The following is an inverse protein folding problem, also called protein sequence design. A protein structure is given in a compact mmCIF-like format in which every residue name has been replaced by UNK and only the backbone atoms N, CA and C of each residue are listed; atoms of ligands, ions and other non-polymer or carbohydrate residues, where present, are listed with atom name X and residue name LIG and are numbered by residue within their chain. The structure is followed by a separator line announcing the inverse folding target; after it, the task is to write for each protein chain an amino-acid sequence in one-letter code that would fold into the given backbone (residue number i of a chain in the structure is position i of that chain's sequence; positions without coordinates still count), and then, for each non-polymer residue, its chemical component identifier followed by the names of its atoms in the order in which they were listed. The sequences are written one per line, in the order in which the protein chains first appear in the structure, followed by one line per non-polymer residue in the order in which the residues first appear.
data_IF_302567569865
#
_entry.id   IF_302567569865
#
_cell.length_a   1.000
_cell.length_b   1.000
_cell.length_c   1.000
_cell.angle_alpha   90.00
_cell.angle_beta   90.00
_cell.angle_gamma   90.00
#
_symmetry.space_group_name_H-M   'P 1'
#
loop_
_entity.id
_entity.type
_entity.pdbx_description
1 polymer ?
#
# COMPACT_ATOMS: atom_id res chain seq x y z
N UNK A 1 -37.53 34.96 -21.92
CA UNK A 1 -36.97 34.41 -22.53
C UNK A 1 -36.23 33.02 -21.77
N UNK A 2 -36.65 31.87 -22.43
CA UNK A 2 -36.27 30.60 -21.88
C UNK A 2 -34.38 30.21 -21.68
N UNK A 3 -33.74 30.61 -20.91
CA UNK A 3 -32.31 29.50 -20.95
C UNK A 3 -31.98 28.98 -21.79
N UNK A 4 -31.33 28.93 -22.89
CA UNK A 4 -31.46 27.98 -23.90
C UNK A 4 -30.59 26.83 -23.14
N UNK A 5 -30.79 25.58 -23.57
CA UNK A 5 -30.21 24.60 -23.25
C UNK A 5 -28.56 24.38 -23.67
N UNK A 6 -27.59 23.43 -23.44
CA UNK A 6 -26.73 23.16 -23.47
C UNK A 6 -26.27 22.80 -25.14
N UNK A 7 -27.40 22.08 -25.38
CA UNK A 7 -27.21 21.16 -26.96
C UNK A 7 -27.81 22.60 -27.88
N UNK A 8 -28.62 23.37 -27.38
CA UNK A 8 -28.80 24.54 -28.44
C UNK A 8 -27.70 25.54 -28.40
N UNK A 9 -27.11 25.57 -27.09
CA UNK A 9 -25.81 26.56 -27.08
C UNK A 9 -24.71 25.83 -27.93
N UNK A 10 -24.52 24.22 -27.71
CA UNK A 10 -23.82 24.35 -29.15
C UNK A 10 -24.02 24.06 -30.38
N UNK A 11 -25.07 24.03 -30.73
CA UNK A 11 -25.35 24.49 -32.11
C UNK A 11 -25.10 25.53 -32.39
N UNK A 12 -25.80 27.08 -31.55
CA UNK A 12 -25.28 27.91 -31.88
C UNK A 12 -23.88 28.48 -32.11
N UNK A 13 -22.62 27.61 -30.82
CA UNK A 13 -21.45 27.91 -31.29
C UNK A 13 -20.68 27.21 -32.72
N UNK A 14 -21.48 26.14 -32.62
CA UNK A 14 -20.50 25.52 -33.84
C UNK A 14 -20.86 26.37 -35.25
N UNK A 15 -22.11 26.48 -35.48
CA UNK A 15 -22.81 27.44 -36.92
C UNK A 15 -22.29 28.77 -37.12
N UNK A 16 -21.41 28.66 -38.22
CA UNK A 16 -20.72 29.55 -38.78
C UNK A 16 -21.50 30.74 -39.28
N UNK A 17 -21.84 32.24 -38.89
CA UNK A 17 -22.49 32.86 -39.44
C UNK A 17 -23.62 33.06 -38.07
N UNK A 18 -23.85 32.64 -37.40
CA UNK A 18 -25.05 32.49 -36.13
C UNK A 18 -25.13 33.57 -35.18
N UNK A 19 -26.57 34.36 -35.30
CA UNK A 19 -26.42 35.43 -34.47
C UNK A 19 -26.52 35.45 -33.24
N UNK A 20 -26.45 34.38 -32.92
CA UNK A 20 -26.12 33.75 -31.28
C UNK A 20 -24.77 33.56 -30.71
N UNK A 21 -23.97 33.51 -32.06
CA UNK A 21 -22.99 32.15 -31.96
C UNK A 21 -22.03 32.97 -30.41
N UNK A 22 -21.41 34.00 -30.75
CA UNK A 22 -20.57 34.81 -29.50
C UNK A 22 -21.32 34.50 -28.27
N UNK A 23 -22.62 34.50 -27.71
CA UNK A 23 -22.86 35.05 -26.75
C UNK A 23 -23.59 33.50 -26.21
N UNK A 24 -23.24 32.27 -26.96
CA UNK A 24 -23.62 31.08 -26.79
C UNK A 24 -21.52 30.29 -26.28
N UNK A 25 -20.47 30.76 -27.65
CA UNK A 25 -19.44 30.01 -26.91
C UNK A 25 -19.38 30.57 -25.45
N UNK A 26 -19.49 32.37 -25.24
CA UNK A 26 -19.52 32.63 -23.53
C UNK A 26 -19.99 31.91 -22.80
N UNK A 27 -20.86 31.62 -22.79
CA UNK A 27 -21.97 30.85 -21.86
C UNK A 27 -21.52 29.48 -21.81
N UNK A 28 -20.74 28.78 -22.39
CA UNK A 28 -20.46 27.40 -22.47
C UNK A 28 -19.13 27.27 -21.88
N UNK A 29 -18.28 28.23 -22.10
CA UNK A 29 -17.34 28.73 -21.64
C UNK A 29 -17.30 29.10 -20.00
N UNK A 30 -18.45 29.70 -19.39
CA UNK A 30 -18.84 29.88 -17.74
C UNK A 30 -19.04 28.84 -17.66
N UNK A 31 -19.12 27.81 -17.81
CA UNK A 31 -19.83 26.46 -17.76
C UNK A 31 -18.76 25.30 -17.28
N UNK A 32 -17.86 25.38 -18.53
CA UNK A 32 -16.47 25.14 -18.31
C UNK A 32 -15.58 25.28 -17.56
N UNK A 33 -15.63 26.68 -17.42
CA UNK A 33 -14.53 27.52 -16.50
C UNK A 33 -14.99 27.01 -14.99
N UNK A 34 -16.44 26.98 -14.84
CA UNK A 34 -16.61 26.67 -13.18
C UNK A 34 -16.78 24.95 -12.75
N UNK A 35 -16.82 23.98 -14.25
CA UNK A 35 -16.59 23.30 -13.75
C UNK A 35 -14.84 22.77 -13.31
N UNK A 36 -14.24 23.34 -14.59
CA UNK A 36 -12.51 23.21 -14.25
C UNK A 36 -11.77 23.40 -12.76
N UNK A 37 -12.74 24.93 -12.66
CA UNK A 37 -12.42 25.28 -11.21
C UNK A 37 -13.21 25.17 -9.74
N UNK A 38 -14.18 24.67 -10.06
CA UNK A 38 -14.76 23.81 -8.63
C UNK A 38 -14.38 22.30 -8.47
N UNK A 39 -14.40 21.71 -9.70
CA UNK A 39 -14.14 19.87 -9.62
C UNK A 39 -12.72 19.97 -9.52
N UNK A 40 -11.53 20.84 -9.96
CA UNK A 40 -10.40 20.77 -10.14
C UNK A 40 -9.87 18.87 -10.29
N UNK A 41 -10.65 18.56 -11.57
CA UNK A 41 -11.10 17.29 -11.64
C UNK A 41 -9.94 17.23 -13.44
N UNK A 42 -9.91 18.54 -13.84
CA UNK A 42 -9.82 18.76 -15.48
C UNK A 42 -8.85 20.21 -15.67
N UNK A 43 -8.29 19.81 -16.85
CA UNK A 43 -7.12 21.13 -17.00
C UNK A 43 -7.78 21.45 -18.35
N UNK A 44 -8.59 21.00 -19.44
CA UNK A 44 -8.86 21.96 -20.01
C UNK A 44 -9.98 21.09 -20.67
N UNK A 45 -11.04 21.93 -21.53
CA UNK A 45 -12.71 21.18 -21.25
C UNK A 45 -12.67 21.98 -23.00
N UNK A 46 -12.99 21.32 -24.18
CA UNK A 46 -13.40 21.52 -25.39
C UNK A 46 -14.37 21.48 -25.91
N UNK A 47 -15.36 22.46 -26.77
CA UNK A 47 -16.36 21.81 -27.80
C UNK A 47 -15.42 22.40 -29.04
N UNK A 48 -15.74 20.76 -29.58
CA UNK A 48 -15.21 20.36 -30.87
C UNK A 48 -16.90 20.93 -32.06
N UNK A 49 -16.68 21.56 -33.26
CA UNK A 49 -17.73 21.50 -34.27
C UNK A 49 -18.06 19.75 -35.33
N UNK A 50 -18.59 20.03 -35.67
CA UNK A 50 -18.66 18.91 -36.53
C UNK A 50 -17.73 18.42 -37.37
N UNK A 51 -16.43 19.39 -37.97
CA UNK A 51 -15.70 18.82 -38.70
C UNK A 51 -13.64 19.22 -37.52
N UNK A 52 -14.64 18.73 -36.50
CA UNK A 52 -13.51 19.18 -35.08
C UNK A 52 -12.65 20.00 -34.95
N UNK A 53 -12.96 21.07 -34.98
CA UNK A 53 -12.12 22.09 -35.48
C UNK A 53 -12.79 23.67 -33.32
N UNK A 54 -12.13 24.08 -32.89
CA UNK A 54 -12.23 24.44 -31.59
C UNK A 54 -13.51 24.85 -31.78
N UNK A 55 -14.19 25.18 -31.14
CA UNK A 55 -15.50 26.73 -30.64
C UNK A 55 -15.67 27.01 -29.32
N UNK A 56 -15.01 25.87 -28.61
CA UNK A 56 -15.42 26.52 -27.05
C UNK A 56 -13.96 26.05 -26.63
N UNK A 57 -13.95 26.97 -25.33
CA UNK A 57 -12.75 26.03 -24.72
C UNK A 57 -12.37 26.79 -23.10
N UNK A 58 -12.50 26.22 -22.60
CA UNK A 58 -11.78 26.68 -20.70
C UNK A 58 -10.82 25.60 -20.32
N UNK A 59 -9.61 26.55 -19.63
CA UNK A 59 -8.66 25.65 -19.12
C UNK A 59 -8.38 26.00 -17.51
N UNK A 60 -7.50 25.78 -16.81
CA UNK A 60 -6.97 26.13 -15.64
C UNK A 60 -5.75 27.20 -16.02
N UNK A 61 -5.44 28.20 -14.73
CA UNK A 61 -4.55 29.06 -15.19
C UNK A 61 -3.44 28.68 -15.00
N UNK A 62 -2.73 29.01 -15.99
CA UNK A 62 -1.22 28.76 -16.06
C UNK A 62 -0.90 27.44 -16.79
N UNK A 63 -1.91 26.87 -16.91
CA UNK A 63 -2.02 25.70 -18.15
C UNK A 63 -1.15 26.33 -19.59
N UNK A 64 -0.13 26.01 -19.93
CA UNK A 64 1.04 26.17 -21.21
C UNK A 64 0.32 25.36 -22.65
N UNK A 65 -0.35 24.05 -22.15
CA UNK A 65 -0.44 23.63 -23.53
C UNK A 65 -2.32 23.46 -23.79
N UNK A 66 -2.67 24.68 -23.10
CA UNK A 66 -4.46 24.98 -23.95
C UNK A 66 -4.19 24.81 -25.55
N UNK A 67 -5.27 24.26 -25.78
CA UNK A 67 -5.50 24.34 -27.71
C UNK A 67 -6.03 26.29 -27.86
N UNK A 68 -5.79 26.09 -28.79
CA UNK A 68 -6.32 27.26 -29.73
C UNK A 68 -7.82 27.33 -30.44
N UNK A 69 -8.55 28.00 -30.59
CA UNK A 69 -9.29 28.64 -31.23
C UNK A 69 -9.50 28.22 -33.11
N UNK A 70 -10.27 27.44 -33.65
CA UNK A 70 -10.21 26.76 -34.76
C UNK A 70 -9.43 26.22 -35.12
N UNK A 71 -8.31 25.60 -34.06
CA UNK A 71 -7.35 24.18 -33.64
C UNK A 71 -8.36 23.07 -34.26
N UNK A 72 -7.38 22.43 -35.62
CA UNK A 72 -8.33 21.08 -35.79
C UNK A 72 -7.45 19.94 -35.60
N UNK A 73 -9.04 19.24 -34.41
CA UNK A 73 -8.27 17.96 -33.81
C UNK A 73 -9.41 17.15 -34.25
N UNK A 74 -9.66 17.08 -35.54
CA UNK A 74 -10.18 16.42 -36.40
C UNK A 74 -9.45 14.21 -36.29
N UNK A 75 -8.13 14.33 -36.23
CA UNK A 75 -7.63 13.59 -35.97
C UNK A 75 -7.11 12.75 -34.73
N UNK A 76 -7.21 13.46 -33.64
CA UNK A 76 -7.38 13.14 -32.22
C UNK A 76 -7.62 12.01 -32.03
N UNK A 77 -7.72 10.73 -31.51
CA UNK A 77 -8.61 9.61 -30.81
C UNK A 77 -9.72 9.71 -30.17
N UNK A 78 -9.86 10.78 -29.31
CA UNK A 78 -10.98 11.02 -28.58
C UNK A 78 -11.98 11.79 -29.45
N UNK A 79 -11.21 12.50 -31.08
CA UNK A 79 -12.40 13.08 -31.93
C UNK A 79 -12.95 11.78 -32.86
N UNK A 80 -12.03 10.97 -33.05
CA UNK A 80 -12.53 10.24 -34.03
C UNK A 80 -13.35 8.64 -33.53
N UNK A 81 -13.00 8.39 -32.43
CA UNK A 81 -13.94 7.30 -31.46
C UNK A 81 -15.56 8.11 -31.62
N UNK A 82 -15.71 9.56 -30.97
CA UNK A 82 -16.63 9.70 -30.48
C UNK A 82 -17.67 10.28 -31.92
N UNK A 83 -16.80 10.59 -32.94
CA UNK A 83 -17.78 10.87 -34.37
C UNK A 83 -18.03 9.28 -34.70
N UNK A 84 -17.28 8.31 -34.80
CA UNK A 84 -17.69 7.27 -35.33
C UNK A 84 -19.40 6.56 -34.82
N UNK A 85 -18.86 6.75 -33.31
CA UNK A 85 -20.47 6.58 -32.52
C UNK A 85 -21.21 8.00 -32.50
N UNK A 86 -21.65 9.03 -33.20
CA UNK A 86 -22.18 10.43 -33.85
C UNK A 86 -23.52 10.55 -33.42
N UNK A 87 -23.86 9.15 -33.81
CA UNK A 87 -25.62 8.70 -33.67
C UNK A 87 -26.52 8.47 -32.38
N UNK A 88 -25.13 7.69 -31.54
CA UNK A 88 -25.85 7.67 -30.24
C UNK A 88 -25.22 8.57 -28.99
N UNK A 89 -26.41 9.11 -28.75
CA UNK A 89 -26.50 10.04 -27.58
C UNK A 89 -26.34 9.50 -26.40
N UNK A 90 -25.94 8.34 -25.70
CA UNK A 90 -25.32 8.12 -24.90
C UNK A 90 -23.43 7.58 -24.64
N UNK A 91 -23.35 7.61 -25.73
CA UNK A 91 -21.68 7.14 -26.01
C UNK A 91 -20.87 8.51 -25.48
N UNK A 92 -19.84 7.83 -24.70
CA UNK A 92 -18.43 8.31 -24.15
C UNK A 92 -17.19 7.63 -24.10
N UNK A 93 -16.54 8.55 -24.62
CA UNK A 93 -15.45 7.66 -24.95
C UNK A 93 -13.94 7.86 -23.88
N UNK A 94 -13.15 7.26 -23.34
CA UNK A 94 -12.44 7.49 -22.25
C UNK A 94 -11.03 6.71 -22.81
N UNK A 95 -9.69 7.61 -23.05
CA UNK A 95 -8.88 7.24 -23.81
C UNK A 95 -7.87 6.52 -22.77
N UNK A 96 -6.65 6.03 -23.23
CA UNK A 96 -5.85 5.41 -22.71
C UNK A 96 -5.01 6.43 -22.01
N UNK A 97 -4.30 6.83 -21.22
CA UNK A 97 -3.06 7.56 -21.32
C UNK A 97 -2.21 7.65 -22.16
N UNK A 98 -2.04 8.88 -23.21
CA UNK A 98 -0.80 8.95 -24.22
C UNK A 98 -0.58 10.29 -24.40
N UNK A 99 0.57 10.25 -24.69
CA UNK A 99 1.30 11.21 -25.33
C UNK A 99 0.22 12.36 -26.01
N UNK A 100 0.07 13.61 -25.50
CA UNK A 100 -1.10 14.31 -26.97
C UNK A 100 -0.50 14.77 -27.83
N UNK A 101 0.70 14.47 -27.99
CA UNK A 101 1.38 14.56 -29.16
C UNK A 101 2.52 13.60 -29.55
N UNK A 102 2.63 12.39 -29.92
CA UNK A 102 3.49 11.38 -29.96
C UNK A 102 4.56 11.10 -30.95
N UNK A 103 4.60 12.53 -31.73
CA UNK A 103 5.69 13.13 -32.25
C UNK A 103 6.94 14.20 -31.50
N UNK A 104 6.28 14.84 -30.75
CA UNK A 104 6.88 15.73 -30.00
C UNK A 104 6.79 14.98 -28.16
N UNK A 105 6.39 14.36 -27.82
CA UNK A 105 6.38 14.01 -26.50
C UNK A 105 6.08 14.92 -25.59
N UNK A 106 5.34 15.97 -25.50
CA UNK A 106 5.28 17.59 -24.73
C UNK A 106 5.00 17.25 -23.42
N UNK A 107 3.29 16.31 -23.22
CA UNK A 107 2.94 16.07 -22.30
C UNK A 107 1.93 15.01 -22.32
N UNK A 108 1.69 14.31 -21.37
CA UNK A 108 0.49 13.09 -21.40
C UNK A 108 -0.65 13.87 -20.87
N UNK A 109 -1.94 13.23 -21.65
CA UNK A 109 -3.19 12.96 -21.26
C UNK A 109 -4.05 11.95 -21.61
N UNK A 110 -4.83 12.03 -20.58
CA UNK A 110 -5.98 11.31 -20.68
C UNK A 110 -7.62 12.09 -20.98
N UNK A 111 -8.19 12.02 -21.67
CA UNK A 111 -9.12 12.44 -22.20
C UNK A 111 -10.63 11.83 -22.08
N UNK A 112 -11.45 12.70 -21.77
CA UNK A 112 -12.97 12.02 -21.73
C UNK A 112 -13.69 12.56 -23.09
N UNK A 113 -14.50 12.33 -24.12
CA UNK A 113 -15.30 12.82 -24.76
C UNK A 113 -16.61 11.95 -25.01
N UNK A 114 -17.87 13.25 -25.88
CA UNK A 114 -18.94 12.69 -26.10
C UNK A 114 -19.48 13.67 -26.97
N UNK A 115 -20.56 12.52 -28.01
CA UNK A 115 -20.82 13.10 -29.22
C UNK A 115 -22.11 14.24 -28.60
N UNK A 116 -22.06 15.35 -28.85
CA UNK A 116 -23.39 15.87 -28.59
C UNK A 116 -24.39 16.08 -29.29
N UNK A 117 -26.05 16.63 -29.62
CA UNK A 117 -26.98 16.22 -29.85
C UNK A 117 -27.60 17.59 -29.87
N UNK A 118 -28.57 18.17 -30.71
CA UNK A 118 -29.60 19.07 -30.64
C UNK A 118 -30.86 18.50 -30.00
N UNK A 119 -31.25 19.27 -30.20
CA UNK A 119 -32.89 19.06 -29.67
C UNK A 119 -34.17 17.78 -30.35
N UNK A 120 -33.34 17.97 -32.00
CA UNK A 120 -33.73 16.96 -32.76
C UNK A 120 -33.26 15.87 -32.53
N UNK A 121 -31.95 15.37 -31.60
CA UNK A 121 -31.02 14.05 -31.96
C UNK A 121 -30.07 14.51 -33.39
N UNK A 122 -29.71 15.71 -33.73
CA UNK A 122 -29.04 15.50 -34.85
C UNK A 122 -27.55 16.16 -34.75
N UNK A 123 -26.13 15.30 -34.70
CA UNK A 123 -24.76 15.53 -34.22
C UNK A 123 -24.32 16.87 -34.51
N UNK A 124 -24.10 17.63 -33.61
CA UNK A 124 -23.52 19.11 -33.60
C UNK A 124 -22.16 18.97 -33.46
N UNK A 125 -21.37 18.31 -32.62
CA UNK A 125 -20.11 18.34 -32.12
C UNK A 125 -19.42 17.58 -30.84
N UNK A 126 -18.83 17.89 -30.25
CA UNK A 126 -18.45 16.89 -29.40
C UNK A 126 -17.36 17.61 -28.61
N UNK A 127 -17.69 17.14 -27.78
CA UNK A 127 -17.52 17.63 -26.23
C UNK A 127 -16.16 16.91 -25.67
N UNK A 128 -14.91 17.47 -25.17
CA UNK A 128 -13.96 16.55 -24.62
C UNK A 128 -13.60 17.51 -23.45
N UNK A 129 -12.67 16.73 -22.86
CA UNK A 129 -12.57 16.98 -21.54
C UNK A 129 -11.25 16.19 -20.93
N UNK A 130 -9.76 17.15 -20.70
CA UNK A 130 -8.55 16.59 -20.33
C UNK A 130 -8.62 16.25 -19.14
N UNK A 131 -8.24 15.22 -18.20
CA UNK A 131 -8.25 14.86 -16.89
C UNK A 131 -6.88 15.28 -16.18
N UNK A 132 -6.97 16.33 -15.27
CA UNK A 132 -5.60 16.95 -14.66
C UNK A 132 -5.04 15.27 -13.93
N UNK A 133 -3.79 15.38 -14.34
CA UNK A 133 -2.83 14.27 -14.51
C UNK A 133 -2.24 14.22 -12.61
N UNK A 134 -2.32 15.53 -12.22
CA UNK A 134 -1.60 16.22 -10.91
C UNK A 134 -2.96 15.75 -9.91
N UNK A 135 -4.43 15.45 -10.36
CA UNK A 135 -5.42 14.81 -9.85
C UNK A 135 -5.42 13.40 -9.49
N UNK A 136 -4.97 12.95 -10.99
CA UNK A 136 -4.78 11.25 -10.99
C UNK A 136 -3.52 10.99 -9.65
N UNK A 137 -2.71 12.07 -10.00
CA UNK A 137 -1.15 11.53 -9.11
C UNK A 137 -1.72 11.87 -7.44
N UNK A 138 -2.45 12.55 -7.10
CA UNK A 138 -3.20 12.79 -5.58
C UNK A 138 -4.02 11.81 -5.30
N UNK A 139 -4.73 11.45 -6.24
CA UNK A 139 -5.53 10.61 -5.93
C UNK A 139 -4.48 8.99 -5.83
N UNK A 140 -3.66 8.54 -6.39
CA UNK A 140 -2.56 7.67 -6.45
C UNK A 140 -2.10 7.55 -5.34
N UNK A 141 -1.74 9.34 -4.97
CA UNK A 141 -1.14 8.82 -3.32
C UNK A 141 -1.50 9.23 -2.16
N UNK A 142 -3.27 9.12 -2.27
CA UNK A 142 -4.17 9.20 -1.03
C UNK A 142 -3.78 7.28 -0.13
N UNK A 143 -2.79 7.27 0.23
CA UNK A 143 -2.43 6.15 0.65
C UNK A 143 -3.50 6.06 2.35
N UNK A 144 -4.38 6.58 2.82
CA UNK A 144 -5.03 6.57 3.95
C UNK A 144 -5.53 4.63 4.46
N UNK A 145 -4.93 4.64 5.28
CA UNK A 145 -5.25 3.41 5.89
C UNK A 145 -4.60 2.25 4.80
N UNK A 146 -2.95 2.64 4.87
CA UNK A 146 -1.95 1.82 4.08
C UNK A 146 -0.92 1.56 4.44
N UNK A 147 -0.76 2.20 5.97
CA UNK A 147 0.61 2.71 6.59
C UNK A 147 1.38 3.76 5.98
N UNK A 148 2.63 3.42 6.68
CA UNK A 148 3.42 4.65 5.85
C UNK A 148 4.12 3.92 4.89
N UNK A 149 4.66 3.11 5.02
CA UNK A 149 5.14 2.02 3.29
C UNK A 149 4.08 1.78 2.31
N UNK A 150 2.76 1.91 2.48
CA UNK A 150 1.97 1.42 1.89
C UNK A 150 2.02 2.72 0.55
N UNK A 151 1.81 2.13 -0.87
CA UNK A 151 2.05 2.86 -1.83
C UNK A 151 0.73 2.27 -3.08
N UNK A 152 0.31 3.26 -3.54
CA UNK A 152 -0.69 3.03 -5.03
C UNK A 152 -0.17 3.51 -6.24
N UNK A 153 -0.09 3.44 -7.47
CA UNK A 153 -0.12 3.61 -8.75
C UNK A 153 -1.01 2.72 -9.79
N UNK A 154 -0.84 3.85 -11.05
CA UNK A 154 -0.78 2.93 -11.93
C UNK A 154 0.13 2.79 -13.53
N UNK A 155 -0.36 1.37 -14.00
CA UNK A 155 0.22 1.09 -14.88
C UNK A 155 -0.29 0.86 -16.18
N UNK A 156 0.30 0.77 -17.09
CA UNK A 156 -0.29 0.45 -19.06
C UNK A 156 -0.14 -1.06 -18.89
N UNK A 157 -0.72 -1.79 -20.32
CA UNK A 157 -0.28 -2.60 -20.31
C UNK A 157 0.78 -3.72 -20.94
N UNK A 158 1.64 -2.59 -20.72
CA UNK A 158 3.25 -3.16 -21.07
C UNK A 158 3.90 -3.01 -19.47
N UNK A 159 3.87 -2.41 -18.71
CA UNK A 159 4.19 -2.50 -17.06
C UNK A 159 4.90 -0.71 -17.08
N UNK A 160 4.71 -0.05 -18.08
CA UNK A 160 5.42 1.56 -18.36
C UNK A 160 4.19 2.31 -16.96
N UNK A 161 4.81 3.31 -16.14
CA UNK A 161 3.96 4.08 -15.22
C UNK A 161 3.34 5.15 -15.90
N UNK A 162 1.52 4.99 -15.49
CA UNK A 162 0.81 5.79 -15.73
C UNK A 162 0.72 6.62 -14.59
N UNK A 163 0.92 6.74 -13.71
CA UNK A 163 1.08 8.26 -12.37
C UNK A 163 2.79 7.85 -11.78
N UNK A 164 2.77 8.85 -10.75
CA UNK A 164 4.12 8.60 -10.18
C UNK A 164 3.79 7.83 -9.20
N UNK A 165 5.32 7.37 -8.50
CA UNK A 165 5.36 7.09 -7.20
C UNK A 165 5.69 8.14 -6.18
N UNK A 166 4.48 7.88 -5.08
CA UNK A 166 4.82 8.77 -3.74
C UNK A 166 6.75 9.03 -3.01
N UNK A 167 7.10 8.13 -3.36
CA UNK A 167 8.52 8.07 -3.28
C UNK A 167 9.59 8.70 -4.18
N UNK A 168 10.63 9.23 -3.57
CA UNK A 168 11.34 10.04 -4.60
C UNK A 168 12.57 8.91 -4.98
N UNK A 169 12.46 7.69 -5.33
CA UNK A 169 13.62 6.78 -5.31
C UNK A 169 14.48 7.37 -6.50
N UNK A 170 13.58 7.63 -7.45
CA UNK A 170 14.31 7.95 -9.48
C UNK A 170 14.77 8.85 -8.81
N UNK A 171 14.47 10.14 -8.36
CA UNK A 171 15.60 11.15 -8.21
C UNK A 171 16.18 11.36 -7.58
N UNK A 172 16.45 10.54 -6.17
CA UNK A 172 17.53 10.52 -5.33
C UNK A 172 18.71 9.93 -5.60
N UNK A 173 18.10 8.74 -6.48
CA UNK A 173 19.09 7.97 -7.28
C UNK A 173 19.71 8.19 -8.53
N UNK A 174 19.30 9.48 -8.92
CA UNK A 174 19.57 10.56 -10.10
C UNK A 174 19.51 9.86 -11.31
N UNK A 175 18.00 9.08 -11.61
CA UNK A 175 18.06 8.22 -12.75
C UNK A 175 16.75 9.12 -13.17
N UNK A 176 16.17 10.64 -12.73
CA UNK A 176 15.38 10.84 -13.39
C UNK A 176 15.74 12.35 -12.91
N UNK A 177 15.34 13.71 -13.52
CA UNK A 177 15.23 15.07 -12.97
C UNK A 177 13.78 15.15 -11.74
N UNK A 178 12.55 14.90 -12.90
CA UNK A 178 11.74 14.79 -12.13
C UNK A 178 10.79 13.76 -12.13
N UNK A 179 10.08 13.13 -10.82
CA UNK A 179 9.15 11.92 -10.87
C UNK A 179 8.07 11.95 -12.19
N UNK A 180 8.09 12.83 -12.96
CA UNK A 180 6.72 12.37 -13.72
C UNK A 180 7.15 12.77 -15.21
N UNK A 181 8.35 12.15 -15.21
CA UNK A 181 9.27 12.01 -16.78
C UNK A 181 9.75 10.45 -16.85
N UNK A 182 9.32 10.19 -15.54
CA UNK A 182 8.99 8.13 -15.30
C UNK A 182 7.61 7.87 -15.93
N UNK A 183 6.65 8.52 -16.13
CA UNK A 183 5.18 8.13 -16.74
C UNK A 183 5.52 8.55 -18.29
N UNK A 184 5.23 6.78 -18.74
CA UNK A 184 5.17 6.16 -20.25
C UNK A 184 6.54 6.01 -20.74
N UNK A 185 7.82 6.37 -19.65
CA UNK A 185 9.25 6.07 -19.95
C UNK A 185 9.68 4.36 -19.25
N UNK A 186 9.67 4.98 -17.75
CA UNK A 186 10.28 3.70 -16.95
C UNK A 186 9.07 2.58 -16.69
N UNK A 187 9.72 1.40 -16.86
CA UNK A 187 9.31 -0.01 -17.41
C UNK A 187 9.64 -0.56 -15.62
N UNK A 188 8.46 -1.28 -15.60
CA UNK A 188 8.15 -1.94 -13.58
C UNK A 188 7.93 -3.66 -14.42
N UNK A 189 8.89 -3.87 -13.86
CA UNK A 189 8.98 -6.06 -14.38
C UNK A 189 8.80 -6.65 -12.64
N UNK A 190 8.27 -5.94 -12.08
CA UNK A 190 7.93 -6.55 -10.44
C UNK A 190 7.22 -8.16 -11.06
N UNK A 191 7.32 -8.92 -10.62
CA UNK A 191 6.43 -10.64 -10.79
C UNK A 191 5.44 -10.33 -10.40
N UNK A 192 4.17 -9.32 -9.74
CA UNK A 192 2.59 -9.38 -9.44
C UNK A 192 2.75 -8.36 -10.61
N UNK A 193 3.13 -7.78 -11.51
CA UNK A 193 2.87 -7.02 -12.02
C UNK A 193 2.34 -7.38 -14.04
N UNK A 194 3.97 -8.19 -14.06
CA UNK A 194 3.52 -9.43 -14.77
C UNK A 194 2.94 -10.52 -14.69
N UNK A 195 2.59 -11.39 -13.68
CA UNK A 195 1.72 -11.94 -13.57
C UNK A 195 0.31 -11.45 -13.77
N UNK A 196 -0.26 -10.55 -13.12
CA UNK A 196 -1.23 -9.68 -13.46
C UNK A 196 -1.83 -9.71 -14.85
N UNK A 197 -0.62 -8.72 -16.12
CA UNK A 197 -0.57 -8.58 -17.22
C UNK A 197 -0.70 -10.39 -17.72
N UNK A 198 -0.06 -10.99 -17.73
CA UNK A 198 0.75 -12.48 -18.65
C UNK A 198 -1.51 -13.23 -17.72
N UNK A 199 -1.78 -13.03 -16.52
CA UNK A 199 -3.10 -13.89 -16.28
C UNK A 199 -4.74 -12.65 -16.68
N UNK A 200 -4.05 -12.13 -17.24
CA UNK A 200 -5.32 -10.56 -17.54
C UNK A 200 -6.44 -10.94 -16.32
N UNK A 201 -6.24 -10.21 -14.97
CA UNK A 201 -6.77 -11.23 -13.80
C UNK A 201 -5.93 -10.77 -12.58
N UNK A 202 -6.82 -9.90 -11.69
CA UNK A 202 -6.67 -9.61 -10.39
C UNK A 202 -5.51 -10.68 -9.67
N UNK A 203 -4.50 -10.15 -9.14
CA UNK A 203 -3.08 -11.03 -8.54
C UNK A 203 -3.38 -10.40 -7.09
N UNK A 204 -3.01 -11.40 -5.95
CA UNK A 204 -2.64 -11.07 -4.67
C UNK A 204 -0.51 -11.69 -4.69
N UNK A 205 -0.10 -10.84 -4.16
CA UNK A 205 1.25 -11.75 -4.51
C UNK A 205 2.46 -11.08 -3.39
N UNK A 206 3.34 -11.94 -2.46
CA UNK A 206 3.61 -11.39 -1.18
C UNK A 206 5.35 -11.97 -1.77
N UNK A 207 6.42 -11.33 -1.55
CA UNK A 207 7.74 -11.56 -1.30
C UNK A 207 8.35 -11.53 -3.23
N UNK A 208 8.35 -10.29 -3.37
CA UNK A 208 9.07 -10.12 -4.15
C UNK A 208 9.53 -8.92 -4.19
N UNK A 209 10.93 -8.46 -4.24
CA UNK A 209 11.45 -6.98 -4.35
C UNK A 209 10.71 -5.75 -5.68
N UNK A 210 10.29 -4.69 -5.18
CA UNK A 210 9.46 -3.84 -5.52
C UNK A 210 10.90 -2.94 -6.74
N UNK A 211 10.18 -1.61 -7.15
CA UNK A 211 11.56 -1.04 -8.26
C UNK A 211 12.09 -0.69 -7.08
N UNK A 212 11.77 -0.37 -5.87
CA UNK A 212 13.11 0.28 -5.07
C UNK A 212 14.37 -0.67 -4.35
N UNK A 213 14.30 -2.17 -4.74
CA UNK A 213 14.48 -3.33 -4.34
C UNK A 213 14.05 -3.55 -3.18
N UNK A 214 13.12 -3.04 -2.69
CA UNK A 214 12.20 -3.76 -1.23
C UNK A 214 11.45 -4.24 -1.37
N UNK A 215 12.03 -5.64 -0.30
CA UNK A 215 10.47 -6.55 -0.57
C UNK A 215 9.22 -5.75 -0.19
N UNK A 216 8.28 -6.29 -0.89
CA UNK A 216 6.41 -5.71 -1.22
C UNK A 216 5.60 -7.24 -0.72
N UNK A 217 4.22 -6.82 -0.07
CA UNK A 217 2.58 -7.63 -0.26
C UNK A 217 2.50 -6.53 -1.29
N UNK A 218 1.74 -6.91 -2.52
CA UNK A 218 1.24 -6.33 -3.48
C UNK A 218 -0.43 -7.02 -4.11
N UNK A 219 -1.01 -5.84 -4.02
CA UNK A 219 -2.49 -6.06 -5.28
C UNK A 219 -2.15 -5.67 -5.96
N UNK A 220 -2.62 -6.37 -6.92
CA UNK A 220 -2.82 -5.92 -8.71
C UNK A 220 -3.69 -5.99 -9.26
N UNK A 221 -4.59 -5.08 -9.46
CA UNK A 221 -6.23 -4.95 -10.08
C UNK A 221 -6.47 -4.99 -11.27
N UNK A 222 -6.15 -5.69 -12.43
CA UNK A 222 -6.49 -5.66 -13.67
C UNK A 222 -7.53 -4.53 -14.69
N UNK A 223 -8.09 -3.76 -14.82
CA UNK A 223 -8.58 -2.50 -15.02
C UNK A 223 -9.07 -1.96 -16.34
N UNK A 224 -10.02 -3.14 -17.04
CA UNK A 224 -10.76 -2.89 -18.29
C UNK A 224 -11.53 -1.29 -18.79
N UNK A 225 -11.09 -0.30 -18.02
CA UNK A 225 -11.54 1.12 -18.13
C UNK A 225 -11.78 2.13 -19.08
N UNK A 226 -10.54 1.98 -19.95
CA UNK A 226 -10.70 3.02 -21.42
C UNK A 226 -11.29 2.41 -22.51
N UNK A 227 -11.70 3.27 -23.31
CA UNK A 227 -12.73 2.85 -24.64
C UNK A 227 -12.08 2.06 -25.46
N UNK A 228 -10.75 1.95 -25.06
CA UNK A 228 -9.45 1.57 -26.44
C UNK A 228 -9.33 -0.13 -26.11
N UNK A 229 -9.81 -0.36 -24.92
CA UNK A 229 -10.03 -1.70 -24.30
C UNK A 229 -8.29 -2.33 -23.67
N UNK A 230 -7.69 -1.23 -23.82
CA UNK A 230 -6.08 -1.46 -22.80
C UNK A 230 -6.50 -1.54 -21.58
N UNK A 231 -5.67 -2.52 -20.77
CA UNK A 231 -5.66 -2.58 -19.36
C UNK A 231 -5.26 -1.49 -18.90
N UNK A 232 -5.40 -0.89 -17.68
CA UNK A 232 -4.24 -0.24 -16.76
C UNK A 232 -4.60 -1.24 -15.35
N UNK A 233 -3.48 -1.19 -14.97
CA UNK A 233 -2.95 -2.01 -13.39
C UNK A 233 -3.08 -0.88 -12.26
N UNK A 234 -3.91 -1.25 -11.67
CA UNK A 234 -4.04 -0.60 -9.87
C UNK A 234 -3.28 -1.26 -8.80
N UNK A 235 -2.48 -1.06 -8.85
CA UNK A 235 -1.29 -1.51 -7.79
C UNK A 235 -0.73 -1.13 -6.54
N UNK A 236 -1.18 -1.57 -5.58
CA UNK A 236 -1.56 -1.50 -4.34
C UNK A 236 -0.32 -1.99 -3.71
N UNK A 237 0.65 -1.74 -2.76
CA UNK A 237 1.91 -2.36 -2.35
C UNK A 237 2.28 -1.66 -0.97
N UNK A 238 2.52 -2.51 0.09
CA UNK A 238 3.28 -2.10 1.17
C UNK A 238 4.66 -2.83 1.52
N UNK A 239 5.49 -2.39 1.89
CA UNK A 239 6.56 -3.18 3.18
C UNK A 239 6.53 -4.22 3.71
N UNK A 240 6.88 -5.52 3.57
CA UNK A 240 6.70 -6.58 4.20
C UNK A 240 6.91 -6.42 6.06
N UNK A 241 7.91 -5.99 6.03
CA UNK A 241 8.63 -5.05 7.08
C UNK A 241 7.93 -4.34 8.13
N UNK A 242 6.86 -3.50 7.36
CA UNK A 242 5.50 -2.58 8.35
C UNK A 242 4.37 -3.77 8.64
N UNK A 243 3.66 -4.25 7.18
CA UNK A 243 3.18 -5.08 7.35
C UNK A 243 2.81 -6.84 8.37
N UNK A 244 4.10 -6.80 8.81
CA UNK A 244 4.87 -7.80 9.50
C UNK A 244 4.95 -7.03 10.90
N UNK A 245 4.89 -5.66 10.91
CA UNK A 245 5.86 -5.37 12.05
C UNK A 245 4.76 -5.53 13.37
N UNK A 246 3.77 -5.64 13.33
CA UNK A 246 2.76 -6.37 14.83
C UNK A 246 2.85 -7.69 14.82
N UNK A 247 3.34 -8.33 13.96
CA UNK A 247 3.47 -9.98 14.17
C UNK A 247 4.87 -10.01 14.85
N UNK A 248 6.00 -9.41 13.88
CA UNK A 248 7.40 -9.25 15.04
C UNK A 248 7.53 -8.87 16.34
N UNK A 249 6.89 -8.05 16.54
CA UNK A 249 6.54 -7.36 18.37
C UNK A 249 6.17 -7.94 18.89
N UNK A 250 4.98 -8.92 18.46
CA UNK A 250 4.23 -9.91 18.87
C UNK A 250 5.07 -11.31 19.72
N UNK A 251 5.77 -11.82 18.42
CA UNK A 251 6.87 -13.12 18.34
C UNK A 251 8.17 -12.61 19.32
N UNK A 252 8.61 -11.23 19.50
CA UNK A 252 9.81 -10.96 20.22
C UNK A 252 9.15 -10.65 21.16
N UNK A 253 7.94 -10.00 21.97
CA UNK A 253 7.51 -10.39 23.30
C UNK A 253 7.36 -11.58 23.90
N UNK A 254 6.50 -12.49 22.95
CA UNK A 254 6.37 -14.00 23.48
C UNK A 254 7.70 -14.77 23.64
N UNK A 255 8.84 -14.58 22.75
CA UNK A 255 10.00 -15.23 23.35
C UNK A 255 10.90 -14.47 24.70
N UNK A 256 10.76 -13.46 24.61
CA UNK A 256 11.18 -12.56 26.28
C UNK A 256 10.04 -13.16 27.31
N UNK A 257 8.85 -13.43 27.02
CA UNK A 257 7.74 -14.27 28.17
C UNK A 257 8.84 -15.49 28.23
N UNK A 258 8.93 -16.28 27.42
CA UNK A 258 9.30 -17.55 27.28
C UNK A 258 10.69 -18.01 28.32
N UNK A 259 11.76 -16.98 27.69
CA UNK A 259 12.84 -16.82 28.36
C UNK A 259 12.80 -16.25 29.67
N UNK A 260 11.50 -15.66 30.06
CA UNK A 260 11.78 -14.94 31.45
C UNK A 260 11.16 -16.49 32.43
N UNK A 261 9.98 -17.21 32.01
CA UNK A 261 9.66 -18.34 32.67
C UNK A 261 10.44 -19.01 32.37
N UNK A 262 11.38 -19.23 31.87
CA UNK A 262 12.12 -21.10 32.02
C UNK A 262 13.07 -19.77 32.94
N UNK A 263 13.85 -18.80 32.82
CA UNK A 263 15.03 -18.67 34.12
C UNK A 263 13.88 -19.24 35.48
N UNK A 264 12.86 -18.12 35.54
CA UNK A 264 12.27 -18.47 37.05
C UNK A 264 11.86 -19.93 37.20
N UNK A 265 11.44 -20.65 36.23
CA UNK A 265 11.63 -22.27 36.48
C UNK A 265 12.60 -23.07 36.94
N UNK A 266 14.38 -22.66 35.87
CA UNK A 266 15.19 -23.28 36.28
C UNK A 266 15.98 -22.71 37.78
N UNK A 267 15.46 -21.20 38.22
CA UNK A 267 15.59 -20.87 39.54
C UNK A 267 14.70 -21.81 40.70
N UNK A 268 13.66 -21.69 40.82
CA UNK A 268 12.80 -22.67 41.86
C UNK A 268 12.68 -23.88 41.18
N UNK A 269 13.19 -24.87 40.06
CA UNK A 269 14.15 -25.77 40.38
C UNK A 269 15.52 -26.12 40.70
N UNK A 270 16.47 -25.40 40.75
CA UNK A 270 17.87 -25.04 41.87
C UNK A 270 17.33 -24.77 43.47
N UNK A 271 16.45 -24.31 43.26
CA UNK A 271 16.45 -23.84 44.83
C UNK A 271 15.91 -25.36 45.71
N UNK A 272 14.76 -26.00 44.92
CA UNK A 272 14.19 -27.13 45.16
C UNK A 272 15.09 -28.06 45.33
N UNK A 273 16.08 -27.71 44.21
CA UNK A 273 16.79 -29.76 44.18
C UNK A 273 17.87 -29.24 45.65
N UNK A 274 18.27 -28.30 45.59
CA UNK A 274 19.03 -27.72 46.62
C UNK A 274 18.34 -27.99 48.34
N UNK A 275 17.47 -27.83 48.19
CA UNK A 275 16.70 -27.65 49.81
C UNK A 275 16.58 -28.95 50.06
N UNK A 276 16.31 -30.21 49.10
CA UNK A 276 15.92 -31.61 49.14
C UNK A 276 17.61 -32.53 49.16
N UNK A 277 18.35 -32.18 48.19
CA UNK A 277 19.62 -32.97 47.73
C UNK A 277 20.46 -32.95 48.83
N UNK A 278 21.23 -31.29 49.02
CA UNK A 278 22.10 -31.04 49.82
C UNK A 278 22.01 -32.08 51.55
N UNK A 279 20.85 -31.67 51.64
CA UNK A 279 20.86 -32.58 53.25
C UNK A 279 20.92 -34.20 53.26
N UNK A 280 20.47 -34.59 52.08
CA UNK A 280 20.46 -36.10 51.78
C UNK A 280 21.83 -36.45 51.65
N UNK A 281 22.57 -35.32 50.70
CA UNK A 281 24.22 -36.16 50.22
C UNK A 281 24.92 -35.95 51.92
N UNK A 282 24.32 -34.67 53.00
CA UNK A 282 24.88 -34.79 54.23
C UNK A 282 24.76 -35.97 54.73
N UNK A 283 23.79 -36.67 54.80
CA UNK A 283 23.47 -37.91 55.72
C UNK A 283 24.44 -38.78 55.04
N UNK A 284 24.44 -39.45 54.03
CA UNK A 284 24.72 -40.33 53.13
C UNK A 284 26.39 -40.02 53.75
N UNK A 285 27.02 -38.43 53.88
CA UNK A 285 28.37 -38.58 54.15
C UNK A 285 28.80 -39.04 55.58
N UNK A 286 27.79 -38.46 56.44
CA UNK A 286 28.13 -38.64 57.91
C UNK A 286 28.00 -40.57 58.16
N UNK A 287 26.98 -40.73 57.76
CA UNK A 287 26.37 -42.26 57.64
C UNK A 287 27.87 -43.22 56.87
N UNK A 288 28.67 -43.05 56.08
CA UNK A 288 30.13 -43.02 55.44
C UNK A 288 31.02 -43.43 56.78
N UNK A 289 30.88 -42.41 56.85
CA UNK A 289 31.97 -41.87 58.02
C UNK A 289 31.75 -42.73 59.57
N UNK A 290 30.77 -42.89 59.91
CA UNK A 290 30.07 -43.83 61.03
C UNK A 290 30.49 -44.91 60.59
N UNK A 291 30.14 -45.39 59.53
CA UNK A 291 30.81 -47.07 58.83
C UNK A 291 32.37 -46.88 58.77
N UNK A 292 32.55 -46.63 58.74
CA UNK A 292 34.27 -46.36 58.67
C UNK A 292 34.83 -46.26 60.19
N UNK A 293 33.84 -46.28 61.19
CA UNK A 293 33.95 -46.05 62.89
C UNK A 293 34.69 -44.80 62.93
N UNK A 294 34.79 -43.63 62.18
CA UNK A 294 34.69 -42.45 62.96
C UNK A 294 33.28 -41.98 63.18
N UNK A 295 33.81 -41.71 64.87
CA UNK A 295 32.33 -41.22 65.26
C UNK A 295 32.78 -39.74 66.02
N UNK A 296 33.92 -39.13 65.55
CA UNK A 296 34.05 -37.96 66.33
C UNK A 296 33.48 -36.43 65.89
N UNK A 297 32.69 -36.71 64.41
CA UNK A 297 32.04 -35.69 64.14
C UNK A 297 30.86 -35.71 64.98
N UNK A 298 30.93 -34.51 65.82
CA UNK A 298 30.18 -33.59 66.31
C UNK A 298 28.66 -33.01 65.76
N UNK A 299 27.46 -34.55 66.03
CA UNK A 299 26.33 -34.01 65.68
C UNK A 299 25.51 -32.75 65.97
N UNK A 300 26.08 -32.69 67.46
CA UNK A 300 25.03 -31.53 68.10
C UNK A 300 25.89 -30.10 67.44
N UNK A 301 26.78 -29.38 67.10
CA UNK A 301 27.10 -28.81 66.51
C UNK A 301 26.55 -28.34 64.78
N UNK A 302 26.10 -29.20 64.48
CA UNK A 302 25.37 -29.41 63.16
C UNK A 302 24.09 -29.02 63.08
N UNK A 303 23.60 -27.70 63.08
CA UNK A 303 22.52 -26.90 63.55
C UNK A 303 21.57 -28.28 62.76
N UNK A 304 20.19 -28.61 63.71
CA UNK A 304 19.44 -29.34 63.57
C UNK A 304 18.52 -28.49 62.31
N UNK A 305 18.29 -29.65 61.09
CA UNK A 305 17.64 -28.99 60.68
C UNK A 305 16.18 -28.56 60.95
N UNK A 306 16.24 -27.52 60.78
CA UNK A 306 14.82 -26.99 61.07
C UNK A 306 13.64 -27.41 60.17
N UNK A 307 13.01 -28.10 60.51
CA UNK A 307 11.87 -28.56 59.94
C UNK A 307 11.21 -29.71 59.87
N UNK A 308 9.78 -29.95 59.64
CA UNK A 308 9.08 -31.23 60.09
C UNK A 308 8.82 -31.95 59.10
N UNK A 309 9.51 -31.46 57.97
CA UNK A 309 9.74 -32.77 56.48
C UNK A 309 10.50 -34.43 56.85
N UNK A 310 9.75 -34.99 56.00
CA UNK A 310 10.50 -36.20 56.72
C UNK A 310 11.81 -36.36 56.09
N UNK A 311 12.80 -35.17 56.00
CA UNK A 311 14.03 -35.17 55.80
C UNK A 311 14.50 -34.99 57.07
N UNK A 312 13.78 -33.91 57.93
CA UNK A 312 14.25 -33.24 58.93
C UNK A 312 14.02 -34.59 60.34
N UNK A 313 12.75 -35.02 60.36
CA UNK A 313 12.91 -36.43 60.57
C UNK A 313 14.02 -37.25 60.79
N UNK A 314 13.90 -37.57 59.35
CA UNK A 314 14.49 -38.83 58.99
C UNK A 314 16.31 -38.28 59.63
N UNK A 315 17.04 -37.16 59.20
CA UNK A 315 18.26 -36.51 59.98
C UNK A 315 17.91 -36.19 61.50
N UNK A 316 16.89 -36.57 62.14
CA UNK A 316 16.73 -36.18 63.71
C UNK A 316 17.06 -37.89 64.31
N UNK A 317 16.52 -38.88 63.58
CA UNK A 317 16.43 -40.02 63.66
C UNK A 317 17.67 -40.77 63.90
N UNK A 318 17.95 -40.60 62.48
CA UNK A 318 19.83 -40.58 62.61
C UNK A 318 20.50 -40.34 63.44
N UNK A 319 20.68 -39.47 63.62
CA UNK A 319 21.57 -38.40 64.96
C UNK A 319 21.40 -39.53 66.39
N UNK A 320 19.84 -39.57 66.90
CA UNK A 320 19.73 -40.53 67.66
C UNK A 320 19.87 -42.10 67.46
N UNK A 321 20.52 -42.39 66.21
CA UNK A 321 20.85 -43.52 66.22
C UNK A 321 22.39 -43.15 66.27
N UNK A 322 23.19 -42.89 65.85
CA UNK A 322 24.57 -42.24 66.21
C UNK A 322 25.31 -41.52 67.45
N UNK A 323 24.21 -41.15 68.38
CA UNK A 323 24.80 -41.02 69.71
C UNK A 323 24.45 -42.24 70.43
N UNK A 324 23.66 -43.29 70.10
CA UNK A 324 23.38 -44.49 70.99
C UNK A 324 24.38 -45.39 70.63
N UNK A 325 25.39 -45.50 69.25
CA UNK A 325 26.27 -46.23 68.94
C UNK A 325 27.22 -45.61 69.53
N UNK A 326 27.60 -44.18 69.61
CA UNK A 326 28.62 -43.86 70.50
C UNK A 326 28.58 -44.09 71.92
N UNK A 327 27.51 -44.08 72.50
CA UNK A 327 27.02 -43.91 73.93
C UNK A 327 27.85 -45.65 74.03
N UNK A 328 27.45 -46.58 73.42
CA UNK A 328 27.35 -48.23 73.86
C UNK A 328 29.02 -48.26 73.61
N UNK A 329 30.05 -47.47 72.71
CA UNK A 329 31.29 -47.81 72.58
C UNK A 329 32.02 -47.23 73.83
N UNK A 330 31.23 -45.99 73.95
CA UNK A 330 31.97 -45.38 75.27
C UNK A 330 32.00 -45.87 76.82
N UNK A 331 30.79 -46.78 77.11
CA UNK A 331 30.58 -47.47 78.13
C UNK A 331 30.64 -48.70 78.44
N UNK A 332 31.60 -49.22 77.09
CA UNK A 332 32.22 -50.55 77.32
C UNK A 332 33.75 -50.77 77.77
#
# INVERSE_FOLDING_TARGET
SDTPTIEQLTEFAGTWGHAQKAAAILQIEQIFQSMTNIYGTYKEMLLLNTSGHVVAKANVEGYTFAHDYGEDLSQKVYYTYAYAERINDEYTFLSDIEWDNMALKDYVAVTVSAPVHDVNINFVGIVVFYIDDAYLNSLMHNTEGLGNSGETYLTDFNGYWLTTSKFTYYVEEGLYDDLGDTIMTELLTTAGIQEALDSESNVKKSSNADYRGIAVMGSYNYLLINSEGLPWLLVAEIDVSEALRVVNDLTTISIWIVVIIAVIVAVIGYIIAKRFTDPIIQLNNIAKKVADGDLTEDTTESKERKGNDEIAVLSRSFTTMTDNIRDIIASS
#
